data_IF_992707306930
#
_entry.id   IF_992707306930
#
_cell.length_a   1.000
_cell.length_b   1.000
_cell.length_c   1.000
_cell.angle_alpha   90.00
_cell.angle_beta   90.00
_cell.angle_gamma   90.00
#
_symmetry.space_group_name_H-M   'P 1'
#
loop_
_entity.id
_entity.type
_entity.pdbx_description
1 polymer ?
#
# COMPACT_ATOMS: atom_id res chain seq x y z
N UNK A 1 14.33 -24.83 8.19
CA UNK A 1 13.36 -23.99 8.66
C UNK A 1 11.62 -24.62 7.61
N UNK A 2 10.69 -24.29 8.43
CA UNK A 2 8.89 -24.76 7.88
C UNK A 2 8.86 -23.37 6.81
N UNK A 3 8.17 -23.65 5.72
CA UNK A 3 8.06 -22.84 4.66
C UNK A 3 6.77 -21.98 5.66
N UNK A 4 7.17 -20.97 5.77
CA UNK A 4 5.54 -20.14 6.22
C UNK A 4 4.67 -19.84 5.15
N UNK A 5 3.25 -20.37 5.62
CA UNK A 5 2.07 -19.80 4.98
C UNK A 5 1.96 -18.27 4.16
N UNK A 6 2.03 -18.25 3.11
CA UNK A 6 1.89 -16.63 2.47
C UNK A 6 0.65 -16.08 2.44
N UNK A 7 0.17 -14.61 2.50
CA UNK A 7 -1.02 -13.79 2.30
C UNK A 7 -0.45 -12.93 1.46
N UNK A 8 -1.58 -12.87 0.48
CA UNK A 8 -1.30 -11.61 -0.30
C UNK A 8 -3.47 -11.47 0.03
N UNK A 9 -3.04 -9.48 0.31
CA UNK A 9 -4.43 -8.53 0.62
C UNK A 9 -4.68 -7.80 -0.44
N UNK A 10 -5.52 -8.14 -0.94
CA UNK A 10 -5.76 -7.08 -2.11
C UNK A 10 -7.09 -6.11 -1.49
N UNK A 11 -6.45 -4.82 -1.75
CA UNK A 11 -7.17 -4.00 -0.84
C UNK A 11 -7.83 -2.82 -2.14
N UNK A 12 -9.10 -2.59 -2.40
CA UNK A 12 -9.36 -1.78 -3.18
C UNK A 12 -9.99 -0.42 -2.64
N UNK A 13 -8.94 0.62 -3.21
CA UNK A 13 -8.32 2.19 -2.88
C UNK A 13 -10.17 3.03 -2.49
N UNK A 14 -10.65 3.33 -1.57
CA UNK A 14 -11.38 4.24 -1.29
C UNK A 14 -10.63 5.55 -1.67
N UNK A 15 -11.49 6.75 -1.33
CA UNK A 15 -10.85 8.35 -1.02
C UNK A 15 -9.64 8.86 0.16
N UNK A 16 -10.13 8.17 0.79
CA UNK A 16 -9.70 7.94 2.49
C UNK A 16 -8.03 7.24 1.80
N UNK A 17 -7.72 6.36 1.11
CA UNK A 17 -6.21 5.73 0.70
C UNK A 17 -5.72 7.04 0.41
N UNK A 18 -6.38 7.31 -0.79
CA UNK A 18 -5.53 8.39 -1.78
C UNK A 18 -4.65 9.31 -1.09
N UNK A 19 -5.27 9.63 0.31
CA UNK A 19 -4.56 10.48 0.87
C UNK A 19 -2.96 10.50 1.28
N UNK A 20 -2.56 8.99 1.37
CA UNK A 20 -0.94 8.53 1.38
C UNK A 20 -0.41 9.14 0.37
N UNK A 21 -0.65 9.42 -1.16
CA UNK A 21 0.00 9.42 -1.97
C UNK A 21 0.08 11.56 -2.21
N UNK A 22 0.89 12.03 -2.67
CA UNK A 22 1.02 13.67 -2.80
C UNK A 22 0.30 14.05 -3.74
N UNK A 23 -0.03 13.78 -5.08
CA UNK A 23 -0.67 13.96 -6.32
C UNK A 23 -2.11 14.16 -5.85
N UNK A 24 -2.63 13.33 -4.61
CA UNK A 24 -4.15 13.24 -4.56
C UNK A 24 -4.43 14.43 -3.32
N UNK A 25 -3.69 14.89 -2.65
CA UNK A 25 -3.79 15.51 -1.63
C UNK A 25 -4.69 16.55 -1.44
N UNK A 26 -5.03 17.23 -2.88
CA UNK A 26 -5.22 18.67 -3.29
C UNK A 26 -6.77 18.75 -3.25
N UNK A 27 -7.22 17.25 -3.88
CA UNK A 27 -8.48 16.71 -3.97
C UNK A 27 -9.02 15.95 -2.59
N UNK A 28 -8.13 15.57 -2.01
CA UNK A 28 -8.56 14.52 -1.17
C UNK A 28 -8.97 15.23 0.11
N UNK A 29 -10.73 14.36 0.00
CA UNK A 29 -11.29 14.94 1.28
C UNK A 29 -11.31 14.43 2.76
N UNK A 30 -10.37 13.88 2.51
CA UNK A 30 -10.19 12.98 4.36
C UNK A 30 -8.26 13.48 4.79
N UNK A 31 -8.02 13.68 5.73
CA UNK A 31 -6.67 13.82 6.16
C UNK A 31 -6.22 13.04 6.83
N UNK A 32 -6.20 11.99 6.12
CA UNK A 32 -6.08 10.27 6.77
C UNK A 32 -4.99 9.95 5.72
N UNK A 33 -3.43 9.79 6.36
CA UNK A 33 -2.30 9.62 5.35
C UNK A 33 -2.04 7.83 5.41
N UNK A 34 -3.07 7.26 5.38
CA UNK A 34 -2.77 5.40 5.75
C UNK A 34 -3.64 4.87 4.74
N UNK A 35 -3.20 3.45 4.01
CA UNK A 35 -4.10 2.22 3.68
C UNK A 35 -5.00 1.67 4.25
N UNK A 36 -6.40 2.09 4.91
CA UNK A 36 -7.17 1.02 6.03
C UNK A 36 -6.98 -0.26 5.67
N UNK A 37 -7.02 -1.21 6.84
CA UNK A 37 -6.89 -2.81 6.74
C UNK A 37 -7.97 -3.22 7.57
N UNK A 38 -8.83 -4.06 7.57
CA UNK A 38 -9.91 -4.55 8.55
C UNK A 38 -9.26 -5.36 9.38
N UNK A 39 -10.04 -5.38 10.13
CA UNK A 39 -9.38 -6.25 11.54
C UNK A 39 -8.96 -7.73 11.16
N UNK A 40 -10.11 -8.49 10.11
CA UNK A 40 -9.70 -9.68 10.03
C UNK A 40 -8.51 -10.08 9.27
N UNK A 41 -8.39 -8.41 8.68
CA UNK A 41 -6.79 -8.56 7.37
C UNK A 41 -5.29 -8.15 8.88
N UNK A 42 -5.33 -7.52 10.00
CA UNK A 42 -4.68 -7.37 10.48
C UNK A 42 -4.61 -8.52 11.15
N UNK A 43 -5.47 -9.20 11.88
CA UNK A 43 -5.23 -10.24 12.10
C UNK A 43 -4.51 -11.27 11.78
N UNK A 44 -5.07 -11.44 10.83
CA UNK A 44 -3.98 -12.94 9.81
C UNK A 44 -2.68 -12.06 9.47
N UNK A 45 -2.69 -11.17 9.21
CA UNK A 45 -1.23 -10.45 8.74
C UNK A 45 -0.33 -10.31 10.23
N UNK A 46 -0.88 -10.02 10.91
CA UNK A 46 0.33 -9.79 12.38
C UNK A 46 0.57 -10.82 13.25
N UNK A 47 1.30 -11.34 13.45
CA UNK A 47 1.33 -12.47 15.14
C UNK A 47 0.70 -12.00 15.83
N UNK A 48 0.15 -13.03 16.84
CA UNK A 48 -1.20 -12.48 18.05
C UNK A 48 -0.53 -11.83 18.68
N UNK A 49 0.82 -11.30 19.27
CA UNK A 49 1.43 -10.59 19.89
C UNK A 49 1.58 -9.33 19.43
N UNK A 50 2.04 -8.70 18.32
CA UNK A 50 1.66 -7.82 18.00
C UNK A 50 0.24 -7.32 17.45
N UNK A 51 -0.60 -7.66 17.54
CA UNK A 51 -1.97 -7.49 17.18
C UNK A 51 -2.66 -7.03 18.61
N UNK A 52 -2.38 -7.93 19.90
CA UNK A 52 -2.80 -7.73 20.74
C UNK A 52 -2.12 -6.58 21.56
N UNK A 53 -0.98 -6.47 21.07
CA UNK A 53 -0.25 -4.88 21.46
C UNK A 53 -0.76 -3.45 20.15
N UNK A 54 -1.85 -3.87 19.55
CA UNK A 54 -2.39 -2.86 18.84
C UNK A 54 -1.19 -2.30 17.63
N UNK A 55 -0.19 -3.00 17.54
CA UNK A 55 0.28 -2.70 16.01
C UNK A 55 1.97 -2.86 15.85
N UNK A 56 2.61 -2.57 15.23
CA UNK A 56 4.02 -2.72 15.08
C UNK A 56 4.52 -1.50 13.96
N UNK A 57 5.79 -0.82 14.20
CA UNK A 57 6.26 -0.38 12.68
C UNK A 57 7.32 -1.97 12.01
N UNK A 58 6.78 -2.15 10.88
CA UNK A 58 7.15 -3.10 10.09
C UNK A 58 8.18 -2.49 8.76
N UNK A 59 9.09 -3.34 8.29
CA UNK A 59 9.45 -3.19 7.09
C UNK A 59 8.59 -3.08 5.82
N UNK A 60 8.50 -2.55 5.48
CA UNK A 60 7.83 -2.32 4.04
C UNK A 60 8.66 -2.06 2.88
N UNK A 61 8.28 -2.95 1.53
CA UNK A 61 8.57 -2.02 0.37
C UNK A 61 7.44 -2.18 -0.21
N UNK A 62 7.80 -0.75 -1.20
CA UNK A 62 6.87 -0.53 -1.71
C UNK A 62 7.38 -0.59 -3.44
N UNK A 63 7.06 -1.44 -4.54
CA UNK A 63 7.30 -1.23 -5.64
C UNK A 63 6.12 -0.89 -6.86
N UNK A 64 6.48 -0.18 -7.61
CA UNK A 64 5.10 1.04 -8.19
C UNK A 64 5.85 1.25 -9.23
N UNK A 65 5.21 0.22 -10.56
CA UNK A 65 6.19 1.39 -12.41
C UNK A 65 7.42 1.09 -11.93
N UNK A 66 8.71 2.61 -11.82
CA UNK A 66 9.90 2.53 -11.59
C UNK A 66 10.11 3.73 -10.54
N UNK A 67 8.89 3.10 -9.38
CA UNK A 67 9.37 3.80 -7.99
C UNK A 67 9.60 2.39 -7.26
N UNK A 68 10.37 2.81 -6.19
CA UNK A 68 10.59 1.53 -5.64
C UNK A 68 11.01 2.36 -3.94
N UNK A 69 10.65 2.41 -3.06
CA UNK A 69 10.80 2.78 -1.99
C UNK A 69 10.85 1.46 -0.75
N UNK A 70 11.54 1.40 -0.01
CA UNK A 70 11.59 0.72 1.85
C UNK A 70 12.18 1.22 2.58
N UNK A 71 11.03 1.42 3.79
CA UNK A 71 10.72 1.86 4.81
C UNK A 71 10.27 1.33 6.19
N UNK A 72 10.35 1.05 7.57
CA UNK A 72 9.46 1.20 8.51
C UNK A 72 8.36 2.18 8.39
N UNK A 73 7.33 1.17 8.36
CA UNK A 73 6.17 1.87 8.19
C UNK A 73 5.25 1.42 9.62
N UNK A 74 4.27 2.40 10.10
CA UNK A 74 3.65 1.42 11.51
C UNK A 74 2.00 1.20 10.63
N UNK A 75 1.64 -0.47 11.08
CA UNK A 75 0.70 -0.93 11.27
C UNK A 75 0.18 -1.04 12.37
N UNK A 76 -1.07 0.04 12.87
CA UNK A 76 -1.47 0.06 14.14
C UNK A 76 -2.70 0.30 14.05
N UNK A 77 -3.37 0.23 15.51
CA UNK A 77 -4.79 0.23 15.45
C UNK A 77 -5.38 1.70 15.86
N UNK A 78 -5.93 2.42 15.39
CA UNK A 78 -6.10 3.36 14.97
C UNK A 78 -8.13 3.65 15.79
N UNK A 79 -8.74 4.05 16.89
CA UNK A 79 -9.71 4.01 17.12
C UNK A 79 -10.37 2.36 16.69
N UNK A 80 -11.53 2.28 15.98
CA UNK A 80 -12.51 1.10 15.42
C UNK A 80 -11.09 0.83 14.67
N UNK A 81 -10.49 1.57 13.98
CA UNK A 81 -9.96 0.64 12.39
C UNK A 81 -8.42 0.39 12.60
N UNK A 82 -8.04 -0.37 11.45
CA UNK A 82 -6.60 -1.06 11.34
C UNK A 82 -5.86 -0.13 10.35
N UNK A 83 -4.66 0.69 10.71
CA UNK A 83 -3.71 1.08 9.37
C UNK A 83 -2.49 0.84 8.75
N UNK A 84 -2.46 1.03 7.88
CA UNK A 84 -1.24 0.66 7.61
C UNK A 84 -0.43 2.49 6.83
N UNK A 85 0.26 3.18 7.75
CA UNK A 85 0.53 4.09 7.63
C UNK A 85 2.14 4.52 7.23
N UNK A 86 2.59 5.75 7.43
CA UNK A 86 3.86 5.83 7.12
C UNK A 86 3.85 7.56 6.43
N UNK A 87 5.26 7.49 5.85
CA UNK A 87 5.51 8.91 5.08
C UNK A 87 4.63 8.38 3.85
N UNK A 88 4.69 9.75 3.43
CA UNK A 88 3.82 10.25 1.98
C UNK A 88 4.36 9.19 0.77
N UNK A 89 3.84 8.88 -0.16
CA UNK A 89 4.49 7.96 -1.19
C UNK A 89 4.24 9.66 -2.13
N UNK A 90 5.40 10.18 -2.76
CA UNK A 90 5.57 11.28 -3.47
C UNK A 90 5.54 11.25 -4.81
N UNK A 91 5.82 9.53 -4.79
CA UNK A 91 6.26 9.33 -6.39
C UNK A 91 5.19 9.87 -7.48
N UNK A 92 5.90 10.52 -8.28
CA UNK A 92 4.57 11.27 -9.52
C UNK A 92 4.13 9.74 -10.44
N UNK A 93 5.01 8.58 -10.32
CA UNK A 93 4.36 7.61 -11.27
C UNK A 93 2.92 7.30 -10.08
N UNK A 94 2.37 7.30 -9.14
CA UNK A 94 1.06 7.40 -8.42
C UNK A 94 -0.02 8.25 -8.70
N UNK A 95 0.11 9.18 -9.73
CA UNK A 95 -0.75 10.41 -10.31
C UNK A 95 -1.95 9.78 -10.76
N UNK A 96 -2.04 8.59 -11.16
CA UNK A 96 -3.12 8.00 -11.98
C UNK A 96 -3.89 7.32 -11.27
N UNK A 97 -3.68 6.76 -10.07
CA UNK A 97 -4.07 6.22 -9.08
C UNK A 97 -5.33 6.73 -8.67
N UNK A 98 -6.66 6.12 -8.65
CA UNK A 98 -7.96 6.48 -8.50
C UNK A 98 -8.66 5.66 -7.44
N UNK A 99 -9.52 5.94 -6.94
CA UNK A 99 -10.70 5.12 -6.33
C UNK A 99 -11.17 3.88 -6.96
N UNK A 100 -11.17 3.44 -6.31
CA UNK A 100 -11.43 1.61 -6.91
C UNK A 100 -10.38 0.68 -7.65
N UNK A 101 -9.57 1.67 -7.91
CA UNK A 101 -7.96 0.85 -7.90
C UNK A 101 -7.41 0.20 -6.55
N UNK A 102 -6.30 -0.37 -7.24
CA UNK A 102 -6.08 -2.14 -6.25
C UNK A 102 -4.74 -1.53 -5.21
N UNK A 103 -4.45 -1.52 -4.00
CA UNK A 103 -3.73 -2.25 -3.31
C UNK A 103 -3.11 -3.47 -2.94
N UNK A 104 -2.14 -4.16 -3.38
CA UNK A 104 -1.69 -5.46 -2.76
C UNK A 104 -0.50 -5.96 -1.90
N UNK A 105 -1.05 -6.31 -0.72
CA UNK A 105 -0.01 -6.23 -0.08
C UNK A 105 0.20 -7.78 0.23
N UNK A 106 1.62 -8.71 -0.07
CA UNK A 106 2.15 -9.60 0.35
C UNK A 106 3.05 -9.54 1.50
N UNK A 107 2.86 -10.74 2.09
CA UNK A 107 3.55 -10.80 3.05
C UNK A 107 3.47 -12.66 3.92
N UNK A 108 4.10 -12.83 5.36
CA UNK A 108 3.68 -13.59 5.65
C UNK A 108 2.29 -14.22 6.26
N UNK A 109 1.99 -14.95 6.83
CA UNK A 109 1.00 -14.75 7.74
C UNK A 109 1.38 -15.00 9.52
N UNK A 110 0.90 -14.03 10.39
CA UNK A 110 1.26 -14.03 11.58
C UNK A 110 2.80 -13.58 11.32
N UNK A 111 3.06 -12.55 10.53
CA UNK A 111 4.20 -11.77 10.46
C UNK A 111 4.39 -11.29 11.80
N UNK A 112 5.56 -11.07 12.31
CA UNK A 112 6.20 -10.45 13.66
C UNK A 112 7.08 -9.60 13.43
N UNK A 113 7.43 -8.70 12.65
CA UNK A 113 7.93 -7.94 12.08
C UNK A 113 9.99 -8.87 11.33
N UNK A 114 9.78 -9.42 10.93
CA UNK A 114 11.10 -10.57 10.56
C UNK A 114 11.12 -10.80 9.58
N UNK A 115 9.84 -10.60 8.38
CA UNK A 115 9.89 -10.40 6.98
C UNK A 115 9.06 -9.19 6.29
N UNK A 116 9.71 -8.81 5.48
CA UNK A 116 8.93 -7.22 4.41
C UNK A 116 7.52 -7.56 4.30
N UNK A 117 6.59 -6.63 4.33
CA UNK A 117 5.58 -6.23 3.99
C UNK A 117 5.92 -6.16 2.35
N UNK A 118 5.37 -6.52 1.19
CA UNK A 118 5.40 -6.12 -0.16
C UNK A 118 3.67 -5.31 -0.42
N UNK A 119 4.38 -3.85 -0.68
CA UNK A 119 3.01 -3.05 -1.14
C UNK A 119 3.31 -3.09 -2.71
N UNK A 120 2.04 -3.44 -3.59
CA UNK A 120 1.93 -2.62 -4.74
C UNK A 120 0.68 -1.95 -4.96
N UNK A 121 0.51 -1.42 -6.10
CA UNK A 121 -0.69 -0.56 -6.80
C UNK A 121 -0.86 -1.21 -8.01
N UNK A 122 -2.06 -1.15 -8.57
CA UNK A 122 -2.42 -1.54 -9.78
C UNK A 122 -3.81 -0.79 -9.79
N UNK A 123 -3.55 0.22 -11.11
CA UNK A 123 -4.25 1.05 -11.56
C UNK A 123 -5.32 1.02 -12.81
N UNK A 124 -6.24 1.08 -13.38
CA UNK A 124 -7.36 0.64 -14.39
C UNK A 124 -6.68 1.36 -15.83
N UNK A 125 -5.90 2.40 -15.57
CA UNK A 125 -5.42 3.15 -16.44
C UNK A 125 -4.64 2.61 -17.03
N UNK A 126 -3.39 2.36 -16.65
CA UNK A 126 -1.56 1.50 -17.06
C UNK A 126 -1.86 -0.01 -16.82
N UNK A 127 -2.44 -0.27 -15.81
CA UNK A 127 -2.60 -1.80 -16.15
C UNK A 127 -3.99 -2.85 -16.11
N UNK A 128 -4.69 -2.19 -17.02
CA UNK A 128 -6.27 -2.47 -17.61
C UNK A 128 -6.31 -4.11 -17.48
N UNK A 129 -5.43 -5.11 -17.78
CA UNK A 129 -5.57 -6.45 -17.86
C UNK A 129 -5.81 -6.84 -16.89
N UNK A 130 -4.46 -6.54 -15.77
CA UNK A 130 -4.23 -7.01 -14.79
C UNK A 130 -5.51 -6.29 -13.42
N UNK A 131 -6.09 -5.09 -13.90
CA UNK A 131 -7.11 -4.89 -13.18
C UNK A 131 -8.46 -5.45 -13.56
N UNK A 132 -8.45 -6.10 -14.52
CA UNK A 132 -9.92 -6.86 -14.91
C UNK A 132 -9.81 -8.29 -14.35
N UNK A 133 -8.42 -8.56 -14.63
CA UNK A 133 -8.05 -9.96 -14.02
C UNK A 133 -8.16 -10.03 -12.81
N UNK A 134 -7.75 -9.24 -11.75
CA UNK A 134 -8.33 -8.74 -10.11
C UNK A 134 -9.83 -8.87 -10.25
N UNK A 135 -10.32 -8.27 -10.64
CA UNK A 135 -12.32 -7.77 -10.48
C UNK A 135 -12.53 -9.59 -10.66
N UNK A 136 -12.35 -10.11 -11.84
CA UNK A 136 -12.85 -11.69 -12.36
C UNK A 136 -12.43 -12.45 -11.37
N UNK A 137 -11.17 -12.50 -10.96
CA UNK A 137 -10.95 -13.55 -9.97
C UNK A 137 -11.07 -13.23 -8.21
N UNK A 138 -11.78 -12.16 -7.90
CA UNK A 138 -11.65 -12.03 -6.84
C UNK A 138 -13.54 -11.25 -6.50
N UNK A 139 -14.74 -11.38 -7.62
CA UNK A 139 -15.44 -10.43 -7.58
C UNK A 139 -16.09 -10.82 -6.39
N UNK A 140 -16.33 -12.02 -5.89
CA UNK A 140 -17.31 -12.75 -4.52
C UNK A 140 -16.51 -12.39 -3.52
N UNK A 141 -15.05 -12.53 -3.57
CA UNK A 141 -14.14 -12.50 -1.97
C UNK A 141 -14.24 -11.39 -1.75
N UNK A 142 -14.65 -10.19 -1.74
CA UNK A 142 -14.12 -8.99 -1.54
C UNK A 142 -14.91 -8.57 -0.14
N UNK A 143 -15.07 -8.74 1.08
CA UNK A 143 -15.19 -8.26 1.90
C UNK A 143 -14.66 -6.89 2.51
N UNK A 144 -15.82 -6.39 2.44
CA UNK A 144 -15.52 -4.23 2.89
C UNK A 144 -14.22 -3.72 1.89
N UNK A 145 -14.59 -3.99 0.41
CA UNK A 145 -13.33 -3.50 -0.21
C UNK A 145 -11.80 -4.21 0.11
N UNK A 146 -12.01 -5.34 1.01
CA UNK A 146 -10.44 -6.02 0.75
C UNK A 146 -10.46 -7.85 0.95
N UNK A 147 -9.97 -8.40 -0.13
CA UNK A 147 -10.35 -9.57 -0.29
C UNK A 147 -8.80 -10.39 0.50
N UNK A 148 -8.78 -11.25 1.42
CA UNK A 148 -7.84 -11.70 1.57
C UNK A 148 -7.64 -13.40 0.57
N UNK A 149 -6.35 -13.28 0.18
CA UNK A 149 -6.28 -14.36 -0.23
C UNK A 149 -4.51 -15.14 0.31
N UNK A 150 -4.99 -16.64 0.32
CA UNK A 150 -4.41 -17.39 0.91
C UNK A 150 -3.32 -18.31 0.15
N UNK A 151 -2.54 -18.70 0.64
CA UNK A 151 -1.59 -19.94 -0.60
C UNK A 151 -2.32 -21.26 -0.72
N UNK A 152 -2.61 -21.93 -1.69
CA UNK A 152 -2.58 -22.87 -2.06
C UNK A 152 -4.43 -22.70 -2.95
N UNK A 153 -4.50 -21.68 -2.90
CA UNK A 153 -5.98 -21.12 -4.12
C UNK A 153 -5.84 -20.85 -5.30
N UNK A 154 -6.31 -20.58 -6.43
CA UNK A 154 -5.64 -20.41 -7.42
C UNK A 154 -5.92 -18.98 -7.91
N UNK A 155 -6.59 -17.94 -7.37
CA UNK A 155 -6.12 -17.06 -7.21
C UNK A 155 -4.96 -16.52 -6.44
N UNK A 156 -4.50 -16.92 -5.31
CA UNK A 156 -3.01 -17.22 -5.25
C UNK A 156 -2.00 -17.60 -5.95
N UNK A 157 -2.28 -18.18 -6.46
CA UNK A 157 -1.36 -18.90 -7.76
C UNK A 157 -1.36 -17.83 -9.04
N UNK A 158 -2.41 -17.36 -8.76
CA UNK A 158 -2.61 -16.45 -10.60
C UNK A 158 -1.79 -14.72 -9.94
N UNK A 159 -2.09 -14.54 -8.74
CA UNK A 159 -1.57 -13.42 -8.38
C UNK A 159 -0.13 -13.10 -7.77
N UNK A 160 0.16 -14.54 -7.26
CA UNK A 160 1.81 -14.44 -6.66
C UNK A 160 2.61 -14.16 -8.37
N UNK A 161 2.18 -15.19 -9.31
CA UNK A 161 2.36 -15.17 -10.14
C UNK A 161 2.81 -13.60 -11.17
N UNK A 162 1.87 -13.10 -11.26
CA UNK A 162 1.98 -11.32 -11.09
C UNK A 162 2.56 -10.51 -10.49
N UNK A 163 2.37 -10.62 -9.11
CA UNK A 163 3.06 -9.80 -8.28
C UNK A 163 4.01 -11.04 -7.68
N UNK A 164 5.19 -11.27 -8.08
CA UNK A 164 6.66 -12.30 -7.48
C UNK A 164 6.46 -11.82 -5.69
N UNK A 165 7.29 -12.38 -5.01
CA UNK A 165 7.52 -11.74 -3.57
C UNK A 165 9.01 -11.11 -4.24
N UNK A 166 9.13 -9.87 -3.60
CA UNK A 166 10.33 -9.33 -3.36
C UNK A 166 11.64 -10.03 -2.59
N UNK A 167 12.73 -10.28 -2.78
CA UNK A 167 13.93 -10.74 -1.86
C UNK A 167 13.76 -9.95 -0.51
N UNK A 168 14.17 -10.55 0.30
CA UNK A 168 14.15 -9.72 1.63
C UNK A 168 15.26 -8.97 1.66
N UNK A 169 16.05 -8.98 1.28
CA UNK A 169 17.82 -8.81 0.96
C UNK A 169 17.97 -7.55 -0.23
N UNK A 170 16.88 -7.35 -0.68
CA UNK A 170 16.47 -6.72 -1.94
C UNK A 170 16.92 -5.31 -1.20
N UNK A 171 18.21 -4.50 -1.84
CA UNK A 171 18.65 -3.28 -1.27
C UNK A 171 17.75 -2.15 -2.49
N UNK A 172 16.46 -1.82 -1.68
CA UNK A 172 15.97 -0.49 -2.19
C UNK A 172 16.74 0.22 -1.93
N UNK A 173 17.02 1.36 -2.98
CA UNK A 173 18.23 2.73 -2.81
C UNK A 173 16.84 3.72 -1.88
N UNK A 174 17.46 4.40 -1.23
CA UNK A 174 17.11 5.81 -0.60
C UNK A 174 15.90 6.83 -1.34
N UNK A 175 14.62 6.92 -1.12
CA UNK A 175 14.06 7.87 -1.47
C UNK A 175 15.39 9.03 -2.21
N UNK A 176 15.38 9.37 -3.59
CA UNK A 176 15.95 10.49 -4.48
C UNK A 176 15.62 11.43 -3.68
N UNK A 177 16.41 12.26 -2.65
CA UNK A 177 16.37 13.06 -2.11
C UNK A 177 15.38 14.33 -2.87
N UNK A 178 14.14 14.98 -2.01
CA UNK A 178 13.56 15.44 -2.67
C UNK A 178 13.88 16.67 -3.22
N UNK A 179 13.84 17.14 -4.60
CA UNK A 179 13.96 18.28 -4.97
C UNK A 179 12.49 19.44 -4.84
N UNK A 180 12.71 19.51 -3.40
CA UNK A 180 12.17 20.85 -2.80
C UNK A 180 12.73 21.89 -3.74
N UNK A 181 12.78 21.88 -4.82
CA UNK A 181 12.58 23.38 -5.71
C UNK A 181 10.78 24.31 -4.58
N UNK A 182 10.95 24.42 -3.47
CA UNK A 182 10.52 26.00 -3.47
C UNK A 182 10.70 27.08 -4.51
N UNK A 183 9.51 27.24 -5.48
CA UNK A 183 9.63 28.07 -6.39
C UNK A 183 9.09 29.62 -5.18
N UNK A 184 10.03 30.31 -5.02
CA UNK A 184 10.11 31.55 -4.14
C UNK A 184 8.33 32.41 -4.66
N UNK A 185 7.82 32.42 -4.06
CA UNK A 185 6.59 33.27 -3.76
C UNK A 185 6.93 34.79 -4.78
N UNK A 186 6.35 34.45 -6.07
CA UNK A 186 6.63 35.84 -6.51
C UNK A 186 5.59 36.92 -6.35
N UNK A 187 5.84 37.95 -5.47
CA UNK A 187 5.20 38.96 -4.36
C UNK A 187 4.89 39.64 -5.87
N UNK A 188 3.48 39.89 -6.13
CA UNK A 188 3.40 41.12 -7.18
C UNK A 188 3.65 41.94 -6.45
N UNK A 189 4.45 42.99 -6.68
CA UNK A 189 4.34 44.27 -5.85
C UNK A 189 3.87 45.49 -7.27
N UNK A 190 2.99 45.45 -6.91
CA UNK A 190 1.86 46.41 -7.84
C UNK A 190 2.25 47.86 -7.10
N UNK A 191 3.44 48.09 -7.26
CA UNK A 191 3.32 49.67 -6.23
C UNK A 191 3.99 50.99 -8.24
N UNK A 192 2.80 51.78 -8.32
CA UNK A 192 3.05 52.99 -8.85
C UNK A 192 3.30 52.69 -10.64
N UNK A 193 2.63 53.44 -11.11
CA UNK A 193 2.32 54.58 -12.06
C UNK A 193 1.28 55.10 -12.27
#
# INVERSE_FOLDING_TARGET
MAKREEIIVVRSLAESDLGIFSMHRLSATSKQRAIALTTPVARRLLSDRLFAAGGADLDLICVYGGYGNRELRNVGKVGKNWRLGGRKITANGCAFLDSKDFVLLRSVVGNDGDHPILMTFIGRQRERLLHAGIVASLADSFQSSVAIVTAGSDAFTALSAAFPSVPADLAIGAPLAEEDAEMPDQAAGSDGR
#
